data_IF_383065550258
#
_entry.id   IF_383065550258
#
_cell.length_a   1.000
_cell.length_b   1.000
_cell.length_c   1.000
_cell.angle_alpha   90.00
_cell.angle_beta   90.00
_cell.angle_gamma   90.00
#
_symmetry.space_group_name_H-M   'P 1'
#
loop_
_entity.id
_entity.type
_entity.pdbx_description
1 polymer ?
#
# COMPACT_ATOMS: atom_id res chain seq x y z
N UNK A 1 4.73 3.65 7.11
CA UNK A 1 4.73 2.59 8.24
C UNK A 1 2.94 2.54 8.09
N UNK A 2 2.66 1.23 8.63
CA UNK A 2 1.66 0.57 8.46
C UNK A 2 0.33 1.44 10.47
N UNK A 3 -0.26 2.16 9.71
CA UNK A 3 -1.61 2.51 11.09
C UNK A 3 -1.21 1.32 11.92
N UNK A 4 -1.34 2.22 13.23
CA UNK A 4 -1.54 1.00 14.36
C UNK A 4 -2.86 0.79 14.70
N UNK A 5 -3.92 1.36 14.35
CA UNK A 5 -4.89 1.36 14.67
C UNK A 5 -5.54 0.21 13.69
N UNK A 6 -5.12 0.50 12.50
CA UNK A 6 -5.49 -0.68 11.76
C UNK A 6 -4.85 -1.48 11.66
N UNK A 7 -3.99 -1.96 12.26
CA UNK A 7 -3.36 -3.26 12.60
C UNK A 7 -4.04 -4.01 13.61
N UNK A 8 -4.26 -3.22 14.54
CA UNK A 8 -4.78 -3.98 15.93
C UNK A 8 -6.61 -4.02 15.29
N UNK A 9 -7.15 -3.53 14.94
CA UNK A 9 -8.57 -3.71 14.35
C UNK A 9 -8.30 -5.40 13.42
N UNK A 10 -7.55 -5.32 12.83
CA UNK A 10 -7.26 -6.74 11.92
C UNK A 10 -6.82 -7.65 12.73
N UNK A 11 -5.65 -7.48 13.81
CA UNK A 11 -5.27 -8.71 14.07
C UNK A 11 -6.14 -8.92 15.23
N UNK A 12 -7.05 -8.39 15.84
CA UNK A 12 -8.52 -8.87 16.93
C UNK A 12 -9.18 -9.61 16.35
N UNK A 13 -9.64 -9.14 14.89
CA UNK A 13 -10.48 -9.93 14.27
C UNK A 13 -10.46 -11.56 13.66
N UNK A 14 -9.23 -11.20 13.05
CA UNK A 14 -8.08 -12.50 11.91
C UNK A 14 -7.19 -12.84 13.12
N UNK A 15 -7.02 -12.71 14.10
CA UNK A 15 -5.99 -13.42 15.38
C UNK A 15 -4.40 -13.32 14.26
N UNK A 16 -3.87 -14.61 14.90
CA UNK A 16 -2.71 -15.05 14.02
C UNK A 16 -2.72 -15.25 12.20
N UNK A 17 -4.15 -15.09 12.00
CA UNK A 17 -3.66 -14.90 9.97
C UNK A 17 -3.67 -13.30 9.70
N UNK A 18 -4.49 -12.38 10.56
CA UNK A 18 -4.11 -11.04 10.59
C UNK A 18 -2.47 -10.49 10.92
N UNK A 19 -2.30 -11.24 11.78
CA UNK A 19 -0.85 -10.65 12.42
C UNK A 19 0.50 -10.79 11.26
N UNK A 20 -0.06 -12.25 10.87
CA UNK A 20 0.71 -12.80 9.46
C UNK A 20 0.78 -11.92 8.36
N UNK A 21 -0.28 -11.57 7.85
CA UNK A 21 -1.07 -10.56 6.86
C UNK A 21 -0.37 -9.26 7.40
N UNK A 22 -0.73 -8.55 8.40
CA UNK A 22 0.15 -7.23 8.49
C UNK A 22 1.57 -7.27 8.40
N UNK A 23 2.25 -8.39 8.58
CA UNK A 23 3.36 -8.53 8.72
C UNK A 23 4.18 -8.53 6.99
N UNK A 24 3.45 -9.18 6.26
CA UNK A 24 3.78 -9.15 4.51
C UNK A 24 3.21 -7.85 3.97
N UNK A 25 2.26 -6.84 4.83
CA UNK A 25 1.96 -5.48 3.92
C UNK A 25 3.12 -5.05 3.62
N UNK A 26 4.43 -4.64 4.25
CA UNK A 26 5.84 -3.49 3.82
C UNK A 26 5.97 -4.26 2.12
N UNK A 27 6.67 -5.34 2.04
CA UNK A 27 6.61 -5.76 0.93
C UNK A 27 5.67 -6.01 -0.28
N UNK A 28 4.42 -6.15 0.38
CA UNK A 28 3.43 -6.07 -0.66
C UNK A 28 3.54 -4.63 -1.21
N UNK A 29 3.13 -3.38 -0.26
CA UNK A 29 3.81 -2.10 -0.83
C UNK A 29 4.53 -1.79 -1.92
N UNK A 30 6.17 -2.19 -1.27
CA UNK A 30 7.36 -2.10 -2.17
C UNK A 30 7.50 -2.94 -3.41
N UNK A 31 6.91 -4.00 -3.66
CA UNK A 31 6.26 -4.58 -4.82
C UNK A 31 5.78 -3.81 -5.72
N UNK A 32 4.48 -3.40 -5.18
CA UNK A 32 3.63 -2.54 -6.32
C UNK A 32 4.11 -0.72 -6.48
N UNK A 33 4.81 -0.77 -5.60
CA UNK A 33 5.84 1.03 -5.86
C UNK A 33 6.89 0.28 -7.05
N UNK A 34 7.30 -0.56 -7.13
CA UNK A 34 8.38 -0.87 -7.88
C UNK A 34 7.77 -1.15 -9.20
N UNK A 35 6.72 -2.23 -9.18
CA UNK A 35 5.60 -2.27 -10.66
C UNK A 35 5.19 -1.02 -11.38
N UNK A 36 4.92 -0.13 -10.43
CA UNK A 36 3.94 0.73 -10.86
C UNK A 36 4.97 1.78 -10.99
N UNK A 37 5.89 1.90 -11.05
CA UNK A 37 6.94 3.04 -10.90
C UNK A 37 6.54 4.08 -10.31
N UNK A 38 6.40 3.97 -9.29
CA UNK A 38 5.90 4.89 -7.71
C UNK A 38 6.93 5.34 -6.62
N UNK A 39 6.62 6.10 -5.85
CA UNK A 39 7.32 6.70 -4.97
C UNK A 39 6.24 6.77 -3.75
N UNK A 40 6.41 6.31 -2.69
CA UNK A 40 5.24 7.34 -1.56
C UNK A 40 5.78 8.72 -1.32
N UNK A 41 4.51 9.04 -1.18
CA UNK A 41 4.16 10.43 -1.33
C UNK A 41 2.91 10.82 -0.26
N UNK A 42 3.92 11.15 0.91
CA UNK A 42 3.04 11.20 2.63
C UNK A 42 2.19 10.00 3.05
N UNK A 43 1.92 10.35 4.58
CA UNK A 43 1.25 8.76 5.18
C UNK A 43 0.62 8.25 4.86
N UNK A 44 0.82 6.85 5.47
CA UNK A 44 -0.62 5.70 4.93
C UNK A 44 -1.11 5.87 5.91
N UNK A 45 -2.48 5.64 5.10
CA UNK A 45 -3.86 5.82 5.89
C UNK A 45 -5.03 4.49 5.59
N UNK A 46 -5.85 3.89 5.96
CA UNK A 46 -6.55 3.29 5.88
C UNK A 46 -8.16 3.59 6.03
N UNK A 47 -9.02 2.68 4.97
CA UNK A 47 -10.40 2.59 5.58
C UNK A 47 -10.75 1.43 6.58
N UNK A 48 -11.62 1.40 6.42
CA UNK A 48 -12.27 -0.31 7.79
C UNK A 48 -11.37 -1.54 6.95
N UNK A 49 -11.28 -1.54 5.74
CA UNK A 49 -10.65 -3.23 5.32
C UNK A 49 -8.92 -2.53 4.39
N UNK A 50 -9.18 -1.75 4.39
CA UNK A 50 -8.23 -1.37 3.33
C UNK A 50 -6.68 -0.57 3.71
N UNK A 51 -5.87 -0.85 3.82
CA UNK A 51 -4.25 -0.01 3.86
C UNK A 51 -4.49 0.81 2.11
N UNK A 52 -4.23 2.09 2.74
CA UNK A 52 -4.18 3.20 1.30
C UNK A 52 -2.74 3.81 1.69
N UNK A 53 -2.19 3.73 0.20
CA UNK A 53 -0.42 4.46 0.23
C UNK A 53 -0.77 5.54 -1.04
N UNK A 54 -0.32 6.74 0.00
CA UNK A 54 -0.51 7.55 -1.48
C UNK A 54 1.01 7.55 -1.80
N UNK A 55 0.73 8.23 -3.43
CA UNK A 55 2.31 7.90 -4.19
C UNK A 55 1.97 8.77 -5.04
N UNK A 56 3.39 9.28 -5.44
CA UNK A 56 3.25 10.13 -7.02
C UNK A 56 3.98 9.18 -7.38
N UNK A 57 3.75 9.26 -8.85
CA UNK A 57 4.53 8.31 -10.26
C UNK A 57 5.54 9.35 -11.36
N UNK A 58 5.64 10.77 -11.26
CA UNK A 58 5.74 11.55 -11.97
C UNK A 58 5.24 11.65 -12.77
N UNK A 59 5.54 12.72 -13.86
CA UNK A 59 4.51 12.43 -15.14
C UNK A 59 5.38 11.67 -16.21
N UNK A 60 4.82 10.23 -16.27
CA UNK A 60 5.31 10.04 -17.30
C UNK A 60 4.57 10.16 -18.43
N UNK A 61 4.40 11.13 -19.32
CA UNK A 61 4.25 11.27 -21.01
C UNK A 61 4.70 10.92 -21.45
N UNK A 62 4.64 9.60 -22.11
CA UNK A 62 4.78 9.86 -23.59
C UNK A 62 3.51 8.02 -24.02
N UNK A 63 2.52 9.01 -23.88
CA UNK A 63 1.70 8.39 -25.26
C UNK A 63 1.92 8.86 -26.85
N UNK A 64 3.11 7.91 -27.22
CA UNK A 64 3.35 8.04 -28.42
C UNK A 64 1.61 7.69 -29.47
N UNK A 65 1.26 8.77 -30.08
CA UNK A 65 0.30 7.99 -30.83
C UNK A 65 0.24 6.99 -31.82
N UNK A 66 -0.62 5.91 -31.50
CA UNK A 66 -0.32 4.65 -32.55
C UNK A 66 -0.88 5.20 -33.64
N UNK A 67 0.13 4.66 -34.76
CA UNK A 67 -0.28 4.81 -36.29
C UNK A 67 -1.40 4.15 -36.80
#
# INVERSE_FOLDING_TARGET
MIPAAFASTIIEREGSVGRSWIAALPGLVERYLSLWSCMVEGPWTHGQVDLIVPVDRGLSVLMTPRP
#
